data_IF_920947335198
#
_entry.id   IF_920947335198
#
_cell.length_a   1.000
_cell.length_b   1.000
_cell.length_c   1.000
_cell.angle_alpha   90.00
_cell.angle_beta   90.00
_cell.angle_gamma   90.00
#
_symmetry.space_group_name_H-M   'P 1'
#
loop_
_entity.id
_entity.type
_entity.pdbx_description
1 polymer ?
#
# COMPACT_ATOMS: atom_id res chain seq x y z
N UNK A 1 5.62 -34.07 -4.89
CA UNK A 1 4.93 -33.14 -5.28
C UNK A 1 4.94 -31.94 -4.57
N UNK A 2 5.85 -30.89 -5.03
CA UNK A 2 5.95 -29.79 -4.67
C UNK A 2 4.87 -29.06 -4.13
N UNK A 3 4.23 -28.83 -3.01
CA UNK A 3 2.84 -28.26 -3.26
C UNK A 3 3.27 -26.59 -3.57
N UNK A 4 3.05 -25.79 -4.44
CA UNK A 4 3.16 -24.84 -4.60
C UNK A 4 1.81 -23.85 -3.90
N UNK A 5 2.29 -23.10 -2.47
CA UNK A 5 2.22 -22.18 -2.05
C UNK A 5 1.39 -20.97 -2.23
N UNK A 6 0.40 -20.55 -1.76
CA UNK A 6 -0.39 -19.37 -2.12
C UNK A 6 0.47 -18.51 -1.65
N UNK A 7 0.72 -16.67 -2.44
CA UNK A 7 0.95 -15.86 -2.41
C UNK A 7 0.67 -15.23 -0.84
N UNK A 8 1.43 -14.63 0.05
CA UNK A 8 1.08 -14.81 1.33
C UNK A 8 -0.27 -13.15 1.43
N UNK A 9 -0.01 -12.42 0.51
CA UNK A 9 -1.22 -11.30 0.20
C UNK A 9 -2.41 -11.97 0.00
N UNK A 10 -3.18 -11.55 1.07
CA UNK A 10 -4.60 -12.62 1.32
C UNK A 10 -5.65 -12.36 0.52
N UNK A 11 -5.72 -11.14 -0.53
CA UNK A 11 -6.46 -10.84 -1.61
C UNK A 11 -5.65 -11.93 -2.87
N UNK A 12 -4.74 -12.34 -3.09
CA UNK A 12 -3.76 -12.13 -4.07
C UNK A 12 -4.07 -13.79 -4.28
N UNK A 13 -4.39 -14.54 -5.40
CA UNK A 13 -4.32 -16.15 -6.11
C UNK A 13 -3.62 -16.65 -6.37
N UNK A 14 -2.42 -16.06 -6.65
CA UNK A 14 -1.05 -16.44 -7.08
C UNK A 14 -0.58 -16.97 -6.78
N UNK A 15 0.27 -18.22 -7.61
CA UNK A 15 1.50 -18.64 -6.35
C UNK A 15 2.62 -18.12 -5.93
N UNK A 16 3.25 -18.14 -4.85
CA UNK A 16 4.24 -17.83 -4.48
C UNK A 16 5.72 -18.35 -5.22
N UNK A 17 6.60 -17.44 -5.62
CA UNK A 17 7.92 -18.21 -6.18
C UNK A 17 8.25 -19.11 -5.18
N UNK A 18 9.52 -19.95 -5.50
CA UNK A 18 10.13 -20.75 -5.16
C UNK A 18 11.12 -20.24 -3.99
N UNK A 19 10.88 -20.35 -2.99
CA UNK A 19 11.57 -19.59 -1.82
C UNK A 19 11.36 -18.39 -1.40
N UNK A 20 10.24 -17.48 -1.69
CA UNK A 20 9.28 -16.42 -1.52
C UNK A 20 8.36 -16.47 -0.89
N UNK A 21 8.00 -15.49 0.30
CA UNK A 21 6.71 -15.51 0.62
C UNK A 21 5.77 -15.39 -0.21
N UNK A 22 6.12 -14.43 -1.64
CA UNK A 22 4.95 -13.52 -2.64
C UNK A 22 5.23 -14.28 -3.57
N UNK A 23 4.20 -13.83 -4.65
CA UNK A 23 4.14 -14.04 -6.18
C UNK A 23 5.27 -13.08 -6.61
N UNK A 24 4.95 -13.59 -7.88
CA UNK A 24 6.12 -13.15 -9.14
C UNK A 24 5.54 -11.29 -8.88
N UNK A 25 4.28 -10.73 -8.81
CA UNK A 25 3.80 -9.43 -9.25
C UNK A 25 4.02 -8.97 -7.91
N UNK A 26 3.77 -9.13 -6.68
CA UNK A 26 4.03 -8.89 -5.61
C UNK A 26 5.71 -9.15 -5.08
N UNK A 27 6.29 -9.18 -5.85
CA UNK A 27 7.53 -9.48 -5.51
C UNK A 27 8.84 -8.17 -6.00
N UNK A 28 7.91 -7.50 -6.73
CA UNK A 28 7.88 -6.33 -7.37
C UNK A 28 8.22 -5.01 -6.26
N UNK A 29 8.05 -5.45 -4.36
CA UNK A 29 8.08 -4.61 -3.52
C UNK A 29 9.26 -3.93 -3.30
N UNK A 30 10.14 -4.90 -3.80
CA UNK A 30 11.57 -4.31 -3.25
C UNK A 30 11.83 -3.19 -4.18
N UNK A 31 11.18 -2.76 -5.22
CA UNK A 31 11.76 -1.18 -5.55
C UNK A 31 10.56 -0.36 -5.89
N UNK A 32 9.69 -1.08 -5.33
CA UNK A 32 8.26 0.19 -4.92
C UNK A 32 8.30 0.60 -3.59
N UNK A 33 8.18 -0.38 -2.64
CA UNK A 33 7.94 -0.46 -1.06
C UNK A 33 8.43 -1.39 -0.65
N UNK A 34 10.02 -1.96 -0.06
CA UNK A 34 10.71 -2.49 0.94
C UNK A 34 9.89 -2.85 1.78
N UNK A 35 9.06 -2.06 2.32
CA UNK A 35 8.68 -2.27 4.00
C UNK A 35 7.03 -3.40 3.57
N UNK A 36 6.51 -3.45 2.45
CA UNK A 36 5.83 -4.21 2.32
C UNK A 36 5.75 -5.57 2.49
N UNK A 37 6.93 -6.36 2.38
CA UNK A 37 7.30 -7.41 3.04
C UNK A 37 6.97 -7.86 4.73
N UNK A 38 6.87 -6.91 5.48
CA UNK A 38 6.70 -7.11 6.35
C UNK A 38 5.38 -7.65 6.92
N UNK A 39 5.03 -8.51 7.41
CA UNK A 39 3.67 -9.64 7.63
C UNK A 39 2.82 -8.61 8.63
N UNK A 40 2.96 -7.74 9.23
CA UNK A 40 2.39 -6.62 10.38
C UNK A 40 1.69 -5.70 9.50
N UNK A 41 2.21 -5.58 7.95
CA UNK A 41 1.89 -4.27 6.45
C UNK A 41 1.63 -4.90 5.18
N UNK A 42 0.50 -5.78 5.78
CA UNK A 42 0.19 -6.48 4.43
C UNK A 42 -0.71 -5.18 3.26
N UNK A 43 -1.27 -4.32 3.65
CA UNK A 43 -1.85 -3.15 3.41
C UNK A 43 -0.71 -2.79 2.22
N UNK A 44 0.52 -2.39 2.82
CA UNK A 44 1.76 -1.86 1.43
C UNK A 44 1.90 -2.78 0.17
N UNK A 45 1.32 -3.70 0.05
CA UNK A 45 1.05 -4.51 -0.91
C UNK A 45 -0.06 -4.04 -2.34
N UNK A 46 -0.91 -3.26 -1.99
CA UNK A 46 -1.79 -2.42 -2.36
C UNK A 46 -0.99 -1.51 -3.27
N UNK A 47 -0.18 -0.61 -3.01
CA UNK A 47 0.59 0.40 -3.22
C UNK A 47 1.51 -0.27 -4.63
N UNK A 48 2.26 -1.10 -4.17
CA UNK A 48 2.87 -2.49 -5.10
C UNK A 48 2.11 -2.44 -6.58
N UNK A 49 0.41 -3.13 -6.38
CA UNK A 49 0.16 -3.57 -6.80
C UNK A 49 -0.91 -2.31 -8.41
N UNK A 50 -0.67 -0.95 -7.14
CA UNK A 50 -1.32 0.13 -7.95
C UNK A 50 -0.44 0.66 -9.09
N UNK A 51 1.25 0.71 -8.71
CA UNK A 51 2.55 1.14 -9.35
C UNK A 51 2.48 0.03 -10.42
N UNK A 52 2.00 -0.86 -10.70
CA UNK A 52 2.32 -1.89 -11.57
C UNK A 52 1.08 -1.81 -12.64
N UNK A 53 0.05 -1.65 -11.98
CA UNK A 53 -1.14 -1.00 -12.75
C UNK A 53 -0.98 0.34 -13.60
N UNK A 54 0.08 0.77 -13.34
CA UNK A 54 0.30 2.40 -13.54
C UNK A 54 -0.61 3.42 -13.13
N UNK A 55 -0.69 3.31 -11.77
CA UNK A 55 -1.71 3.80 -11.17
C UNK A 55 -0.85 4.82 -9.87
N UNK A 56 -0.09 5.63 -10.49
CA UNK A 56 0.33 5.83 -9.24
C UNK A 56 0.40 7.43 -8.81
N UNK A 57 -0.77 7.78 -8.82
CA UNK A 57 -1.70 9.25 -8.41
C UNK A 57 -2.38 9.32 -7.20
N UNK A 58 -2.17 10.14 -6.24
CA UNK A 58 -3.16 10.89 -5.44
C UNK A 58 -4.12 10.46 -5.71
N UNK A 59 -4.59 9.87 -4.92
CA UNK A 59 -6.29 9.40 -5.41
C UNK A 59 -7.40 10.96 -4.78
N UNK A 60 -6.73 11.65 -3.88
CA UNK A 60 -7.61 12.96 -3.47
C UNK A 60 -7.06 13.81 -4.28
N UNK A 61 -6.00 13.92 -4.58
CA UNK A 61 -5.68 15.21 -5.39
C UNK A 61 -5.19 15.37 -6.59
N UNK A 62 -5.14 14.07 -7.18
CA UNK A 62 -4.14 13.94 -8.77
C UNK A 62 -2.55 13.83 -8.47
N UNK A 63 -2.24 14.27 -7.53
CA UNK A 63 -0.76 14.19 -7.55
C UNK A 63 0.02 13.10 -8.14
N UNK A 64 0.75 13.56 -9.10
CA UNK A 64 1.70 12.41 -9.75
C UNK A 64 3.22 12.57 -9.45
N UNK A 65 3.82 11.86 -8.93
CA UNK A 65 5.12 11.68 -8.46
C UNK A 65 5.94 11.56 -9.55
N UNK A 66 5.59 10.62 -10.43
CA UNK A 66 6.50 10.47 -12.01
C UNK A 66 6.17 11.39 -12.93
N UNK A 67 4.92 12.41 -13.07
CA UNK A 67 5.24 13.58 -13.74
C UNK A 67 6.00 14.90 -12.84
N UNK A 68 5.70 14.86 -11.83
CA UNK A 68 6.33 16.15 -10.92
C UNK A 68 7.65 15.98 -10.75
N UNK A 69 8.35 14.71 -10.47
CA UNK A 69 9.71 14.52 -10.66
C UNK A 69 9.82 13.10 -11.36
N UNK A 70 10.48 13.17 -12.52
CA UNK A 70 10.36 12.41 -13.79
C UNK A 70 11.62 11.83 -13.25
N UNK A 71 12.76 12.77 -12.76
CA UNK A 71 14.39 12.19 -13.10
C UNK A 71 14.61 11.26 -11.43
N UNK A 72 13.49 11.32 -10.16
CA UNK A 72 13.41 10.44 -9.17
C UNK A 72 13.31 8.93 -9.48
N UNK A 73 14.05 8.03 -8.42
CA UNK A 73 14.18 6.69 -8.75
C UNK A 73 12.71 6.11 -8.36
N UNK A 74 12.39 4.74 -9.13
CA UNK A 74 10.70 4.61 -8.47
C UNK A 74 10.45 4.34 -7.17
N UNK A 75 11.76 4.29 -6.21
CA UNK A 75 11.55 3.85 -4.72
C UNK A 75 11.45 5.37 -4.29
N UNK A 76 12.22 6.36 -4.40
CA UNK A 76 11.57 7.78 -4.25
C UNK A 76 10.18 8.29 -4.67
N UNK A 77 9.52 8.22 -5.86
CA UNK A 77 8.64 7.97 -5.99
C UNK A 77 7.21 7.48 -6.01
N UNK A 78 7.59 6.40 -5.06
CA UNK A 78 6.40 5.97 -4.91
C UNK A 78 6.65 6.07 -3.32
N UNK A 79 7.72 6.91 -2.56
CA UNK A 79 7.74 6.98 -0.91
C UNK A 79 7.16 8.73 -0.95
N UNK A 80 6.32 9.03 -1.89
CA UNK A 80 5.72 10.33 -2.07
C UNK A 80 4.28 9.81 -1.32
N UNK A 81 3.88 9.03 -1.79
CA UNK A 81 2.60 8.43 -1.82
C UNK A 81 2.31 7.33 -0.46
N UNK A 82 1.54 6.94 0.38
CA UNK A 82 1.30 6.03 1.10
C UNK A 82 -0.30 5.67 1.20
N UNK A 83 -0.02 4.47 1.79
CA UNK A 83 -1.33 3.64 1.96
C UNK A 83 -1.79 3.89 2.93
N UNK A 84 -3.11 4.60 2.89
CA UNK A 84 -4.15 5.02 3.96
C UNK A 84 -5.21 4.24 4.00
N UNK A 85 -6.29 3.84 5.10
CA UNK A 85 -7.06 3.53 4.89
C UNK A 85 -8.26 4.21 4.61
N UNK A 86 -9.27 3.49 4.06
CA UNK A 86 -10.48 4.51 3.70
C UNK A 86 -11.36 4.77 5.08
N UNK A 87 -11.92 3.41 5.54
CA UNK A 87 -12.28 3.65 6.94
C UNK A 87 -11.27 3.10 8.23
N UNK A 88 -11.02 3.76 8.82
CA UNK A 88 -9.81 3.32 9.67
C UNK A 88 -10.15 2.57 10.82
N UNK A 89 -11.49 2.30 10.96
CA UNK A 89 -12.16 1.24 12.31
C UNK A 89 -12.20 -0.14 11.70
N UNK A 90 -12.00 -0.43 10.57
CA UNK A 90 -11.74 -1.94 9.79
C UNK A 90 -10.03 -1.90 9.91
N UNK A 91 -9.33 -1.02 10.38
CA UNK A 91 -7.62 -1.48 10.29
C UNK A 91 -7.77 -2.47 11.37
N UNK A 92 -6.74 -3.84 10.73
CA UNK A 92 -6.38 -4.96 11.57
C UNK A 92 -7.58 -5.80 11.70
N UNK A 93 -8.86 -5.83 11.48
CA UNK A 93 -10.14 -6.29 11.09
C UNK A 93 -10.29 -7.41 10.29
N UNK A 94 -9.86 -6.32 9.25
CA UNK A 94 -10.15 -7.10 7.55
C UNK A 94 -9.31 -6.20 6.78
N UNK A 95 -8.10 -6.85 6.28
CA UNK A 95 -7.11 -6.29 5.76
C UNK A 95 -7.70 -6.48 4.17
N UNK A 96 -8.83 -6.12 3.45
CA UNK A 96 -9.16 -5.78 2.12
C UNK A 96 -8.79 -4.76 1.40
N UNK A 97 -8.51 -5.00 0.18
CA UNK A 97 -7.94 -3.81 -0.65
C UNK A 97 -9.03 -2.66 -1.32
N UNK A 98 -10.52 -3.08 -1.10
CA UNK A 98 -11.46 -1.98 -1.03
C UNK A 98 -11.37 -0.94 0.06
N UNK A 99 -10.77 -1.18 1.09
CA UNK A 99 -10.71 -0.48 1.77
C UNK A 99 -9.41 0.32 2.16
N UNK A 100 -8.71 0.53 0.92
CA UNK A 100 -7.57 1.15 0.55
C UNK A 100 -7.59 2.13 -0.40
N UNK A 101 -6.12 3.30 0.21
CA UNK A 101 -5.98 4.67 -0.71
C UNK A 101 -5.07 4.69 -1.18
N UNK A 102 -4.06 5.30 -1.98
CA UNK A 102 -3.20 5.72 -1.93
C UNK A 102 -3.06 7.29 -2.00
N UNK A 103 -2.47 8.14 -0.99
CA UNK A 103 -2.41 9.64 -0.95
C UNK A 103 -1.29 10.14 -0.96
N UNK A 104 -1.02 11.27 -0.89
CA UNK A 104 0.13 11.96 -0.93
C UNK A 104 0.17 12.56 -0.13
N UNK A 105 1.50 12.79 0.82
CA UNK A 105 2.15 13.00 2.44
C UNK A 105 0.80 14.00 2.67
N UNK A 106 0.84 15.20 2.30
CA UNK A 106 -0.23 16.12 2.10
C UNK A 106 -1.58 16.08 2.86
N UNK A 107 -2.10 15.32 1.90
CA UNK A 107 -3.61 14.75 1.78
C UNK A 107 -3.83 13.71 3.01
N UNK A 108 -3.22 12.53 2.93
CA UNK A 108 -2.87 11.52 4.60
C UNK A 108 -2.99 12.40 5.77
N UNK A 109 -2.15 14.06 5.84
CA UNK A 109 -2.60 14.08 7.06
C UNK A 109 -3.69 15.33 7.07
N UNK A 110 -3.92 16.04 6.18
CA UNK A 110 -5.14 16.65 6.11
C UNK A 110 -6.64 15.41 6.41
N UNK A 111 -6.57 14.24 5.73
CA UNK A 111 -7.46 13.18 6.26
C UNK A 111 -7.62 12.63 7.72
N UNK A 112 -6.30 12.75 7.86
CA UNK A 112 -5.85 12.42 9.15
C UNK A 112 -6.46 13.04 10.69
N UNK A 113 -6.47 14.85 9.96
CA UNK A 113 -6.83 16.22 10.78
C UNK A 113 -8.68 15.82 11.41
N UNK A 114 -8.94 15.83 9.56
CA UNK A 114 -10.54 15.65 9.68
C UNK A 114 -11.31 14.41 10.17
N UNK A 115 -10.47 13.44 9.81
CA UNK A 115 -11.17 12.17 10.17
C UNK A 115 -10.71 11.86 11.95
N UNK A 116 -9.76 12.78 12.52
CA UNK A 116 -9.47 12.32 13.82
C UNK A 116 -8.21 10.89 14.05
N UNK A 117 -7.92 10.58 13.13
CA UNK A 117 -7.12 9.01 12.79
C UNK A 117 -5.56 9.53 13.78
N UNK A 118 -5.52 10.90 13.90
CA UNK A 118 -4.81 11.73 14.46
C UNK A 118 -4.75 11.32 16.10
N UNK A 119 -6.17 11.01 16.65
CA UNK A 119 -6.20 10.83 18.19
C UNK A 119 -6.77 9.82 18.51
N UNK A 120 -6.23 9.13 19.47
CA UNK A 120 -5.79 7.91 20.28
C UNK A 120 -7.53 7.32 20.13
N UNK A 121 -7.88 6.09 19.56
CA UNK A 121 -9.01 5.31 19.55
C UNK A 121 -9.41 5.58 21.09
N UNK A 122 -9.30 5.54 22.05
CA UNK A 122 -9.54 5.49 23.44
C UNK A 122 -9.85 7.25 23.90
N UNK A 123 -9.43 7.87 22.77
CA UNK A 123 -10.01 9.44 23.21
C UNK A 123 -10.86 10.11 22.03
N UNK A 124 -10.84 9.61 21.15
CA UNK A 124 -11.88 9.64 19.99
C UNK A 124 -13.55 9.63 21.01
N UNK A 125 -14.21 11.30 21.12
CA UNK A 125 -15.52 11.76 21.50
C UNK A 125 -16.54 11.06 20.77
#
# INVERSE_FOLDING_TARGET
>A
MVVKEKCRVTWCNNLRKKRSQVCEKHSQYKNICRAAIRLDRPHLMYKVEKWLEGKHQCERCGFDPTISYPNLDLLGQSSMLDVDHIDSNLKYIEEDPTNYQLLCKHCHIVKSREEGDCISKINRK
#
